data_IF_145949342953
#
_entry.id   IF_145949342953
#
_cell.length_a   1.000
_cell.length_b   1.000
_cell.length_c   1.000
_cell.angle_alpha   90.00
_cell.angle_beta   90.00
_cell.angle_gamma   90.00
#
_symmetry.space_group_name_H-M   'P 1'
#
loop_
_entity.id
_entity.type
_entity.pdbx_description
1 polymer ?
#
# COMPACT_ATOMS: atom_id res chain seq x y z
N UNK A 1 13.24 0.25 -20.06
CA UNK A 1 12.03 0.71 -18.90
C UNK A 1 11.78 -0.90 -18.20
N UNK A 2 11.80 -0.76 -17.36
CA UNK A 2 12.03 -1.91 -15.91
C UNK A 2 10.56 -2.42 -16.00
N UNK A 3 9.35 -2.32 -16.92
CA UNK A 3 8.42 -2.87 -16.52
C UNK A 3 8.65 -3.87 -18.04
N UNK A 4 9.42 -4.02 -19.09
CA UNK A 4 9.41 -5.22 -19.89
C UNK A 4 10.51 -6.09 -19.92
N UNK A 5 11.33 -5.59 -18.68
CA UNK A 5 12.43 -6.71 -18.41
C UNK A 5 12.07 -7.89 -17.60
N UNK A 6 11.24 -7.68 -17.16
CA UNK A 6 10.99 -9.01 -15.79
C UNK A 6 11.58 -8.21 -14.68
N UNK A 7 11.90 -7.23 -14.22
CA UNK A 7 12.62 -6.48 -13.45
C UNK A 7 11.30 -6.16 -12.21
N UNK A 8 11.97 -5.82 -11.00
CA UNK A 8 10.98 -5.46 -9.90
C UNK A 8 11.57 -4.29 -9.47
N UNK A 9 10.50 -3.95 -8.77
CA UNK A 9 10.65 -2.07 -8.50
C UNK A 9 9.79 -2.38 -7.28
N UNK A 10 10.74 -1.11 -6.23
CA UNK A 10 10.25 -0.68 -4.91
C UNK A 10 10.03 0.34 -5.01
N UNK A 11 8.63 0.89 -5.00
CA UNK A 11 8.26 2.31 -4.37
C UNK A 11 8.20 2.44 -2.67
N UNK A 12 8.94 3.34 -2.47
CA UNK A 12 8.81 3.71 -1.07
C UNK A 12 8.74 4.91 -0.60
N UNK A 13 8.18 5.57 0.21
CA UNK A 13 8.93 6.75 1.30
C UNK A 13 9.16 6.68 2.36
N UNK A 14 9.15 7.57 3.33
CA UNK A 14 9.65 7.59 4.57
C UNK A 14 8.44 6.51 5.99
N UNK A 15 7.49 6.42 5.40
CA UNK A 15 6.32 5.57 6.29
C UNK A 15 5.37 4.57 5.25
N UNK A 16 5.74 4.75 4.43
CA UNK A 16 4.94 4.17 3.08
C UNK A 16 3.21 4.02 3.19
N UNK A 17 2.76 5.37 3.74
CA UNK A 17 1.79 5.90 4.36
C UNK A 17 1.35 6.14 3.32
N UNK A 18 1.18 7.43 2.80
CA UNK A 18 0.85 8.44 1.83
C UNK A 18 1.75 8.67 0.57
N UNK A 19 2.91 9.75 0.61
CA UNK A 19 3.05 9.47 -0.93
C UNK A 19 3.52 8.30 -2.07
N UNK A 20 4.58 7.36 -1.32
CA UNK A 20 4.59 6.17 -1.94
C UNK A 20 3.51 5.40 -2.68
N UNK A 21 2.07 5.41 -1.50
CA UNK A 21 1.01 4.51 -1.49
C UNK A 21 0.38 5.53 -2.68
N UNK A 22 0.66 6.65 -2.87
CA UNK A 22 -0.28 7.56 -4.03
C UNK A 22 -0.29 7.33 -5.37
N UNK A 23 1.97 7.35 -5.41
CA UNK A 23 2.02 6.85 -6.57
C UNK A 23 1.66 5.08 -6.84
N UNK A 24 1.39 4.33 -6.18
CA UNK A 24 1.04 2.92 -5.96
C UNK A 24 -0.49 2.56 -6.34
N UNK A 25 -1.60 3.66 -6.12
CA UNK A 25 -2.61 3.94 -6.51
C UNK A 25 -2.66 4.21 -7.93
N UNK A 26 -2.05 5.21 -7.91
CA UNK A 26 -2.22 5.72 -9.56
C UNK A 26 -1.61 4.74 -10.71
N UNK A 27 -0.35 3.82 -10.22
CA UNK A 27 -0.23 2.81 -11.56
C UNK A 27 -1.29 2.16 -11.23
N UNK A 28 -1.54 0.97 -10.08
CA UNK A 28 -2.74 0.53 -10.20
C UNK A 28 -4.63 0.72 -10.85
N UNK A 29 -4.30 2.25 -10.88
CA UNK A 29 -5.32 2.95 -11.34
C UNK A 29 -5.47 2.76 -12.83
N UNK A 30 -4.24 2.82 -13.30
CA UNK A 30 -3.90 3.14 -14.97
C UNK A 30 -3.87 2.00 -15.81
N UNK A 31 -3.65 0.67 -15.17
CA UNK A 31 -2.78 -0.58 -15.60
C UNK A 31 -3.66 -1.80 -15.12
N UNK A 32 -4.05 -1.86 -13.80
CA UNK A 32 -4.77 -2.79 -13.00
C UNK A 32 -6.04 -3.10 -13.05
N UNK A 33 -6.70 -1.90 -12.95
CA UNK A 33 -8.27 -1.57 -12.07
C UNK A 33 -8.83 -0.98 -13.18
N UNK A 34 -10.10 -1.18 -12.96
CA UNK A 34 -11.28 -0.24 -13.72
C UNK A 34 -11.49 1.14 -12.67
N UNK A 35 -11.56 1.02 -11.69
CA UNK A 35 -11.55 2.52 -10.86
C UNK A 35 -10.38 2.19 -9.29
N UNK A 36 -10.54 3.85 -9.50
CA UNK A 36 -9.30 4.30 -7.98
C UNK A 36 -9.82 3.72 -6.62
N UNK A 37 -11.17 3.18 -6.50
CA UNK A 37 -11.90 2.67 -5.70
C UNK A 37 -11.30 1.11 -5.13
N UNK A 38 -11.72 0.50 -6.39
CA UNK A 38 -10.87 -0.77 -6.37
C UNK A 38 -9.27 -0.88 -6.34
N UNK A 39 -8.72 0.17 -6.42
CA UNK A 39 -7.20 -0.07 -6.51
C UNK A 39 -6.80 0.33 -5.15
N UNK A 40 -7.92 1.11 -4.82
CA UNK A 40 -7.42 1.39 -3.03
C UNK A 40 -7.92 0.44 -2.19
N UNK A 41 -8.87 -0.58 -2.54
CA UNK A 41 -9.66 -1.41 -1.97
C UNK A 41 -8.37 -2.84 -1.82
N UNK A 42 -8.10 -2.75 -2.97
CA UNK A 42 -6.61 -4.22 -3.22
C UNK A 42 -5.48 -3.59 -2.82
N UNK A 43 -4.88 -2.31 -2.82
CA UNK A 43 -3.51 -2.17 -1.70
C UNK A 43 -3.74 -1.85 0.02
N UNK A 44 -4.83 -1.32 0.37
CA UNK A 44 -4.99 -1.23 1.54
C UNK A 44 -5.42 -3.19 2.37
N UNK A 45 -5.89 -3.87 1.38
CA UNK A 45 -5.86 -5.20 1.57
C UNK A 45 -4.19 -5.94 1.62
N UNK A 46 -3.21 -5.64 1.36
CA UNK A 46 -2.05 -5.74 1.24
C UNK A 46 -0.93 -4.73 2.18
N UNK A 47 -1.64 -3.61 2.44
CA UNK A 47 -0.84 -2.46 3.02
C UNK A 47 -2.01 -1.44 4.33
N UNK A 48 -2.57 -2.31 4.93
CA UNK A 48 -3.48 -1.44 5.91
C UNK A 48 -3.48 -0.29 6.09
N UNK A 49 -2.31 0.25 6.42
CA UNK A 49 -1.93 1.42 7.36
C UNK A 49 -2.18 2.71 5.83
N UNK A 50 -1.97 2.21 4.40
CA UNK A 50 -2.13 3.48 3.53
C UNK A 50 -3.32 4.57 3.80
N UNK A 51 -2.51 5.70 3.58
CA UNK A 51 -3.59 6.27 3.74
C UNK A 51 -3.25 7.72 3.20
N UNK A 52 -2.93 8.24 1.95
CA UNK A 52 -2.76 9.64 1.37
C UNK A 52 -3.37 10.39 1.83
N UNK A 53 -2.43 11.64 1.82
CA UNK A 53 -3.11 12.81 2.22
C UNK A 53 -4.54 13.56 1.57
N UNK A 54 -5.12 14.65 1.87
CA UNK A 54 -6.07 14.97 1.15
C UNK A 54 -6.34 15.84 -0.33
N UNK A 55 -5.06 16.45 -0.61
CA UNK A 55 -4.41 16.80 -1.61
C UNK A 55 -4.35 15.59 -2.75
N UNK A 56 -3.29 14.64 -2.25
CA UNK A 56 -3.02 13.26 -2.79
C UNK A 56 -4.47 12.49 -3.49
N UNK A 57 -5.52 12.74 -2.71
CA UNK A 57 -6.91 12.19 -2.61
C UNK A 57 -7.67 13.14 -3.68
N UNK A 58 -7.39 14.29 -3.52
CA UNK A 58 -8.21 15.51 -5.43
C UNK A 58 -7.21 14.85 -6.00
N UNK A 59 -6.02 14.63 -6.97
CA UNK A 59 -5.35 14.51 -7.57
C UNK A 59 -5.44 12.97 -7.89
N UNK A 60 -5.81 12.35 -7.35
CA UNK A 60 -5.53 10.89 -7.29
C UNK A 60 -7.39 10.69 -8.21
N UNK A 61 -8.51 10.94 -7.62
CA UNK A 61 -9.52 11.99 -8.49
C UNK A 61 -9.33 12.08 -9.62
N UNK A 62 -8.84 13.25 -9.64
CA UNK A 62 -9.02 13.98 -11.13
C UNK A 62 -8.24 12.90 -11.80
N UNK A 63 -7.53 12.33 -11.49
CA UNK A 63 -6.06 11.60 -12.55
C UNK A 63 -6.82 10.11 -13.04
N UNK A 64 -7.41 9.54 -12.06
CA UNK A 64 -8.94 8.41 -12.57
C UNK A 64 -9.84 9.02 -13.70
N UNK A 65 -10.40 9.98 -13.70
CA UNK A 65 -11.50 10.49 -14.42
C UNK A 65 -10.18 11.02 -15.68
N UNK A 66 -9.10 11.74 -15.80
CA UNK A 66 -8.27 11.99 -17.23
C UNK A 66 -8.36 10.77 -17.48
N UNK A 67 -7.91 9.16 -17.42
CA UNK A 67 -7.41 7.91 -17.80
C UNK A 67 -8.27 7.08 -17.79
N UNK A 68 -9.39 6.99 -17.44
CA UNK A 68 -10.61 6.28 -17.34
C UNK A 68 -11.51 6.50 -18.60
N UNK A 69 -11.35 8.36 -18.54
CA UNK A 69 -12.38 8.76 -18.91
C UNK A 69 -14.37 8.61 -18.54
N UNK A 70 -13.83 8.54 -17.51
CA UNK A 70 -15.37 8.22 -16.26
C UNK A 70 -15.01 9.46 -15.15
N UNK A 71 -16.54 9.33 -14.61
CA UNK A 71 -16.46 10.17 -12.98
C UNK A 71 -15.82 9.37 -12.42
N UNK A 72 -15.25 10.15 -11.36
CA UNK A 72 -14.21 9.67 -10.21
C UNK A 72 -14.99 8.78 -9.62
N UNK A 73 -14.30 7.27 -9.15
CA UNK A 73 -15.17 6.50 -7.97
C UNK A 73 -14.90 6.61 -6.64
N UNK A 74 -14.30 7.72 -6.21
CA UNK A 74 -14.22 8.01 -4.47
C UNK A 74 -14.39 9.60 -4.79
N UNK A 75 -15.63 9.68 -3.50
CA UNK A 75 -15.68 11.26 -3.28
C UNK A 75 -15.66 11.31 -2.52
N UNK A 76 -15.01 13.19 -2.22
CA UNK A 76 -14.45 13.59 -0.85
C UNK A 76 -15.59 13.88 0.15
N UNK A 77 -15.85 13.24 1.22
CA UNK A 77 -17.08 13.50 1.84
C UNK A 77 -16.40 14.29 3.69
N UNK A 78 -17.76 14.72 4.30
CA UNK A 78 -17.14 15.37 5.54
C UNK A 78 -17.65 14.22 6.59
N UNK A 79 -16.72 14.18 7.50
CA UNK A 79 -16.53 13.16 8.84
C UNK A 79 -17.90 13.53 9.67
N UNK A 80 -18.57 11.93 9.79
CA UNK A 80 -20.28 12.34 10.88
C UNK A 80 -19.22 12.76 11.81
N UNK A 81 -17.81 11.93 12.72
CA UNK A 81 -17.60 13.03 13.94
C UNK A 81 -16.90 14.32 14.11
N UNK A 82 -16.84 14.79 12.88
CA UNK A 82 -15.66 15.97 13.04
C UNK A 82 -16.17 16.67 11.93
N UNK A 83 -17.67 17.46 11.18
CA UNK A 83 -17.47 18.51 10.45
C UNK A 83 -16.92 18.85 9.39
N UNK A 84 -15.66 19.36 10.13
CA UNK A 84 -14.47 20.27 9.98
C UNK A 84 -13.69 19.69 8.93
N UNK A 85 -13.88 18.27 9.12
CA UNK A 85 -12.71 16.97 8.80
C UNK A 85 -13.26 16.68 6.93
N UNK A 86 -12.11 16.87 6.07
CA UNK A 86 -12.74 16.20 4.97
C UNK A 86 -11.90 14.34 4.66
N UNK A 87 -12.72 13.68 4.44
CA UNK A 87 -11.99 12.42 3.99
C UNK A 87 -12.60 11.66 2.48
N UNK A 88 -11.78 10.82 2.56
CA UNK A 88 -12.55 9.99 1.11
C UNK A 88 -13.77 8.75 1.30
N UNK A 89 -14.79 8.91 0.96
CA UNK A 89 -16.02 7.83 1.12
C UNK A 89 -15.35 6.53 1.44
N UNK A 90 -14.30 6.15 0.85
CA UNK A 90 -13.75 4.81 0.84
C UNK A 90 -13.23 4.23 2.10
N UNK A 91 -12.84 5.77 3.05
CA UNK A 91 -12.23 5.43 4.65
C UNK A 91 -13.44 4.82 5.13
N UNK A 92 -14.93 5.33 4.80
CA UNK A 92 -16.00 5.65 5.92
C UNK A 92 -16.75 3.87 5.74
N UNK A 93 -16.49 3.19 4.49
CA UNK A 93 -17.11 2.20 4.42
C UNK A 93 -15.55 0.95 4.61
N UNK A 94 -14.30 1.32 3.85
CA UNK A 94 -13.49 0.36 4.45
C UNK A 94 -12.63 -0.15 5.38
N UNK A 95 -12.80 1.27 6.72
CA UNK A 95 -11.58 1.37 7.78
C UNK A 95 -12.53 0.27 8.81
N UNK A 96 -13.43 -0.01 8.72
CA UNK A 96 -13.91 -1.20 9.91
C UNK A 96 -13.77 -2.58 9.66
N UNK A 97 -14.19 -2.59 8.48
CA UNK A 97 -13.69 -4.05 7.91
C UNK A 97 -12.08 -4.15 7.57
N UNK A 98 -11.32 -3.20 7.55
CA UNK A 98 -9.71 -3.03 7.46
C UNK A 98 -9.28 -3.34 8.82
N UNK A 99 -9.76 -2.25 9.63
CA UNK A 99 -9.41 -2.33 11.55
C UNK A 99 -9.74 -3.66 11.84
N UNK A 100 -10.71 -4.49 11.86
CA UNK A 100 -11.15 -6.00 11.82
C UNK A 100 -10.17 -6.89 11.30
N UNK A 101 -9.78 -6.60 10.06
CA UNK A 101 -9.08 -7.74 9.45
C UNK A 101 -7.22 -7.22 9.96
N UNK A 102 -7.21 -6.53 9.91
CA UNK A 102 -6.00 -5.88 10.50
C UNK A 102 -5.69 -6.25 12.48
N UNK A 103 -6.57 -5.95 13.36
CA UNK A 103 -6.40 -6.93 14.48
C UNK A 103 -6.48 -8.53 14.72
N UNK A 104 -7.06 -8.96 13.47
CA UNK A 104 -6.92 -10.25 13.38
C UNK A 104 -5.42 -10.55 12.97
N UNK A 105 -5.01 -10.04 11.49
CA UNK A 105 -3.39 -10.54 11.41
C UNK A 105 -2.36 -9.75 12.35
N UNK A 106 -2.60 -9.05 13.27
CA UNK A 106 -1.43 -8.03 14.17
C UNK A 106 -1.34 -9.71 15.07
N UNK A 107 -2.98 -10.00 15.52
CA UNK A 107 -3.15 -10.70 16.33
C UNK A 107 -2.06 -12.08 15.98
N UNK A 108 -2.45 -12.74 14.54
CA UNK A 108 -1.76 -14.17 14.00
C UNK A 108 0.10 -13.87 14.12
N UNK A 109 0.29 -12.92 13.58
CA UNK A 109 1.71 -12.36 13.32
C UNK A 109 2.30 -12.50 15.10
N UNK A 110 1.58 -11.86 15.68
CA UNK A 110 2.25 -11.86 17.28
C UNK A 110 2.44 -13.48 17.89
N UNK A 111 1.00 -14.30 17.44
CA UNK A 111 1.39 -15.43 18.18
C UNK A 111 2.74 -16.44 17.04
N UNK A 112 2.46 -16.19 15.93
CA UNK A 112 3.54 -16.56 15.06
C UNK A 112 5.24 -16.58 15.58
N UNK A 113 5.09 -15.05 16.06
CA UNK A 113 6.58 -14.62 16.28
C UNK A 113 6.54 -15.14 17.84
N UNK A 114 6.18 -15.63 18.40
CA UNK A 114 6.19 -16.27 19.59
C UNK A 114 6.48 -17.83 20.02
N UNK A 115 5.67 -17.98 18.56
CA UNK A 115 6.02 -19.85 18.43
C UNK A 115 7.08 -20.53 17.65
N UNK A 116 8.19 -19.49 17.05
CA UNK A 116 9.19 -19.65 16.48
C UNK A 116 10.11 -19.75 16.62
N UNK A 117 11.21 -20.38 17.20
CA UNK A 117 12.58 -20.26 17.57
C UNK A 117 13.39 -19.95 16.75
N UNK A 118 14.34 -18.76 16.82
CA UNK A 118 15.49 -18.06 16.06
C UNK A 118 16.30 -19.32 16.07
N UNK A 119 16.43 -19.56 14.46
CA UNK A 119 17.42 -20.64 13.76
C UNK A 119 18.37 -19.97 13.43
N UNK A 120 20.20 -19.34 14.15
CA UNK A 120 21.26 -18.54 12.88
C UNK A 120 21.74 -19.82 11.86
N UNK A 121 21.53 -19.32 10.67
CA UNK A 121 22.48 -19.80 9.55
C UNK A 121 24.31 -19.51 9.98
N UNK A 122 24.46 -20.65 10.49
CA UNK A 122 26.36 -20.00 10.66
C UNK A 122 27.04 -20.76 9.31
N UNK A 123 26.41 -20.33 7.89
CA UNK A 123 27.57 -20.40 6.95
C UNK A 123 28.76 -20.09 7.06
N UNK A 124 29.67 -21.16 6.63
CA UNK A 124 31.50 -20.64 6.95
C UNK A 124 31.58 -19.66 6.03
N UNK A 125 32.08 -18.88 6.11
CA UNK A 125 32.60 -18.13 5.19
C UNK A 125 33.84 -18.48 4.19
N UNK A 126 33.73 -19.38 3.32
CA UNK A 126 35.19 -19.48 2.43
C UNK A 126 36.16 -18.43 2.45
N UNK A 127 36.88 -18.57 3.42
CA UNK A 127 38.43 -17.75 3.28
C UNK A 127 38.79 -17.62 1.93
N UNK A 128 38.83 -17.12 0.75
CA UNK A 128 39.63 -16.97 -1.16
C UNK A 128 41.24 -17.35 -0.09
N UNK A 129 41.82 -18.65 -0.13
CA UNK A 129 43.40 -18.69 0.16
C UNK A 129 44.13 -17.31 -1.21
N UNK A 130 43.66 -16.39 -1.26
CA UNK A 130 44.62 -15.44 -1.92
C UNK A 130 46.41 -16.24 -2.04
N UNK A 131 46.48 -17.09 -3.04
CA UNK A 131 47.55 -17.75 -3.45
C UNK A 131 48.05 -17.10 -4.59
N UNK A 132 49.10 -16.06 -4.34
CA UNK A 132 49.73 -15.25 -5.35
C UNK A 132 50.96 -15.14 -5.38
N UNK A 133 51.81 -15.85 -5.65
CA UNK A 133 52.85 -15.47 -6.40
C UNK A 133 54.35 -16.62 -5.47
#
# INVERSE_FOLDING_TARGET
MALHSGERVLVHSVKGISRSATLCLAYLTKYKFESLKEAFLFLASKRPLVRPNIGFWTQLITFEQEVKKTNGSVHLIRDKSDPDKVVPDVYSKSLAALKEANRKRQNRNRRQFLTKPYKPVLEPILEDVENGV
#
